data_IF_512151262415
#
_entry.id   IF_512151262415
#
_cell.length_a   1.000
_cell.length_b   1.000
_cell.length_c   1.000
_cell.angle_alpha   90.00
_cell.angle_beta   90.00
_cell.angle_gamma   90.00
#
_symmetry.space_group_name_H-M   'P 1'
#
loop_
_entity.id
_entity.type
_entity.pdbx_description
1 polymer ?
#
# COMPACT_ATOMS: atom_id res chain seq x y z
N UNK A 1 14.13 2.10 -13.87
CA UNK A 1 13.49 1.77 -13.47
C UNK A 1 13.23 1.45 -12.39
N UNK A 2 11.83 1.56 -12.10
CA UNK A 2 11.71 2.28 -10.19
C UNK A 2 11.03 0.92 -9.81
N UNK A 3 11.19 0.30 -9.02
CA UNK A 3 10.54 -1.02 -8.25
C UNK A 3 10.07 -0.63 -6.58
N UNK A 4 8.86 -0.80 -6.20
CA UNK A 4 8.05 -0.40 -4.52
C UNK A 4 8.07 -2.36 -4.49
N UNK A 5 8.24 -2.50 -3.00
CA UNK A 5 7.42 -3.10 -2.38
C UNK A 5 6.19 -2.34 -1.67
N UNK A 6 5.23 -2.86 -1.57
CA UNK A 6 4.22 -2.58 -0.59
C UNK A 6 2.95 -3.54 0.36
N UNK A 7 3.25 -2.59 1.19
CA UNK A 7 2.32 -4.01 1.82
C UNK A 7 1.36 -2.79 3.14
N UNK A 8 0.33 -3.80 3.55
CA UNK A 8 -0.44 -2.76 5.23
C UNK A 8 0.42 -3.40 6.35
N UNK A 9 0.91 -3.07 7.33
CA UNK A 9 0.97 -3.33 8.49
C UNK A 9 -0.08 -3.87 8.93
N UNK A 10 0.40 -4.92 10.05
CA UNK A 10 -0.61 -5.55 11.17
C UNK A 10 -1.32 -4.37 12.01
N UNK A 11 -2.83 -4.15 12.29
CA UNK A 11 -2.89 -3.27 12.67
C UNK A 11 -2.88 -3.11 13.75
N UNK A 12 -2.04 -1.77 14.77
CA UNK A 12 -1.70 -1.04 15.87
C UNK A 12 -2.90 -0.62 16.54
N UNK A 13 -3.03 -0.73 17.82
CA UNK A 13 -4.06 -0.05 18.69
C UNK A 13 -3.48 0.70 19.58
N UNK A 14 -4.20 1.84 19.93
CA UNK A 14 -3.82 2.90 20.79
C UNK A 14 -5.21 2.71 21.80
N UNK A 15 -4.92 2.82 23.17
CA UNK A 15 -3.51 2.93 24.06
C UNK A 15 -2.74 1.63 23.86
N UNK A 16 -1.47 1.56 23.74
CA UNK A 16 -1.31 0.29 24.39
C UNK A 16 -0.53 0.05 25.87
N UNK A 17 -1.36 -0.69 26.52
CA UNK A 17 -1.11 -0.47 28.07
C UNK A 17 -0.69 -2.16 28.34
N UNK A 18 0.57 -1.89 29.42
CA UNK A 18 0.31 -3.46 29.96
C UNK A 18 -0.41 -3.46 31.19
N UNK A 19 -1.85 -3.39 31.08
CA UNK A 19 -2.93 -3.57 32.06
C UNK A 19 -4.17 -4.18 31.86
N UNK A 20 -4.34 -5.17 32.46
CA UNK A 20 -5.44 -6.30 32.09
C UNK A 20 -7.13 -5.65 31.79
N UNK A 21 -7.10 -4.45 32.50
CA UNK A 21 -8.21 -3.77 32.23
C UNK A 21 -8.30 -3.29 30.82
N UNK A 22 -7.47 -3.36 30.09
CA UNK A 22 -7.43 -2.29 28.72
C UNK A 22 -7.46 -3.39 27.86
N UNK A 23 -7.56 -4.79 28.06
CA UNK A 23 -7.84 -6.07 26.81
C UNK A 23 -9.47 -5.66 27.16
N UNK A 24 -10.59 -5.40 27.99
CA UNK A 24 -11.94 -4.64 27.61
C UNK A 24 -12.46 -3.78 27.37
N UNK A 25 -11.38 -2.84 26.96
CA UNK A 25 -11.60 -1.68 26.35
C UNK A 25 -11.52 -1.47 24.51
N UNK A 26 -12.42 -1.19 24.02
CA UNK A 26 -12.04 -0.43 23.05
C UNK A 26 -10.83 0.22 22.62
N UNK A 27 -10.26 -0.29 21.04
CA UNK A 27 -8.95 0.15 21.10
C UNK A 27 -8.78 1.32 19.71
N UNK A 28 -8.13 2.81 19.77
CA UNK A 28 -8.29 2.93 18.66
C UNK A 28 -7.53 2.22 17.51
N UNK A 29 -8.04 1.87 16.41
CA UNK A 29 -7.07 1.56 15.06
C UNK A 29 -6.48 2.35 14.59
N UNK A 30 -5.60 2.26 14.56
CA UNK A 30 -4.10 2.94 13.80
C UNK A 30 -3.36 2.01 12.88
N UNK A 31 -3.50 2.41 11.67
CA UNK A 31 -2.65 2.03 10.12
C UNK A 31 -1.61 2.49 9.86
N UNK A 32 -0.74 1.92 8.68
CA UNK A 32 0.61 1.67 8.60
C UNK A 32 0.54 1.25 6.70
N UNK A 33 0.23 1.93 6.13
CA UNK A 33 0.67 1.41 4.83
C UNK A 33 1.93 1.75 4.08
N UNK A 34 3.20 0.77 3.74
CA UNK A 34 4.48 0.80 4.09
C UNK A 34 4.50 0.48 2.03
N UNK A 35 5.36 2.05 1.83
CA UNK A 35 5.86 1.27 0.40
C UNK A 35 7.74 1.64 0.68
N UNK A 36 8.42 0.44 -0.21
CA UNK A 36 9.91 0.11 0.06
C UNK A 36 10.72 0.00 -1.49
N UNK A 37 11.13 1.09 -1.62
CA UNK A 37 11.89 0.99 -3.04
C UNK A 37 13.03 0.02 -2.72
N UNK A 38 13.23 -1.01 -3.60
CA UNK A 38 14.20 -1.92 -4.18
C UNK A 38 15.70 -1.37 -4.00
N UNK A 39 15.26 -0.23 -5.21
CA UNK A 39 16.25 0.25 -5.66
C UNK A 39 17.43 1.54 -5.10
N UNK A 40 16.58 2.17 -4.61
CA UNK A 40 17.28 3.52 -3.47
C UNK A 40 17.17 2.70 -1.94
N UNK A 41 16.04 1.65 -1.72
CA UNK A 41 16.65 1.79 0.17
C UNK A 41 15.46 2.37 0.74
N UNK A 42 14.78 3.28 0.16
CA UNK A 42 13.94 4.35 0.60
C UNK A 42 12.43 3.77 1.35
N UNK A 43 12.50 4.07 2.80
CA UNK A 43 11.11 3.51 3.09
C UNK A 43 10.09 4.62 3.45
N UNK A 44 8.60 4.43 2.99
CA UNK A 44 7.80 4.93 3.37
C UNK A 44 6.67 4.95 3.67
N UNK A 45 6.14 5.51 4.71
CA UNK A 45 4.83 5.33 5.85
C UNK A 45 3.88 5.78 5.74
N UNK A 46 2.86 5.86 5.14
CA UNK A 46 1.36 6.12 5.06
C UNK A 46 0.87 5.66 6.65
N UNK A 47 0.33 6.51 7.67
CA UNK A 47 -0.10 6.80 8.98
C UNK A 47 -1.72 7.20 8.99
N UNK A 48 -2.35 6.30 9.08
CA UNK A 48 -3.25 7.12 9.61
C UNK A 48 -4.34 6.15 10.58
N UNK A 49 -5.52 6.71 11.29
CA UNK A 49 -6.15 6.07 12.01
C UNK A 49 -7.76 6.04 11.84
N UNK A 50 -8.72 5.05 12.44
CA UNK A 50 -10.02 5.03 12.02
C UNK A 50 -10.90 5.89 11.71
N UNK A 51 -10.64 7.00 12.39
CA UNK A 51 -11.76 8.11 12.56
C UNK A 51 -11.07 8.92 11.28
N UNK A 52 -9.99 8.73 10.86
CA UNK A 52 -9.52 9.94 9.46
C UNK A 52 -10.05 8.78 8.24
N UNK A 53 -9.88 7.64 8.35
CA UNK A 53 -10.39 6.74 7.20
C UNK A 53 -10.47 5.13 7.44
N UNK A 54 -10.76 4.22 6.84
CA UNK A 54 -11.02 3.43 7.10
C UNK A 54 -9.75 2.34 5.65
N UNK A 55 -10.19 0.97 5.71
CA UNK A 55 -9.26 0.10 5.14
C UNK A 55 -10.26 -0.28 3.36
N UNK A 56 -10.99 0.33 3.19
CA UNK A 56 -11.77 0.36 2.01
C UNK A 56 -10.80 0.23 0.61
N UNK A 57 -11.26 0.20 -0.18
CA UNK A 57 -10.57 -0.15 -1.91
C UNK A 57 -10.08 1.61 -2.04
N UNK A 58 -11.44 2.47 -2.01
CA UNK A 58 -11.01 3.75 -2.02
C UNK A 58 -9.50 4.44 -1.26
N UNK A 59 -9.44 3.52 -0.74
CA UNK A 59 -8.13 4.05 0.85
C UNK A 59 -6.89 3.94 -0.05
N UNK A 60 -7.03 2.31 -0.54
CA UNK A 60 -5.64 2.07 -1.03
C UNK A 60 -5.31 2.61 -2.65
N UNK A 61 -6.47 2.88 -3.37
CA UNK A 61 -6.55 3.34 -4.50
C UNK A 61 -5.44 4.69 -4.04
N UNK A 62 -6.31 5.75 -3.08
CA UNK A 62 -5.49 7.28 -2.74
C UNK A 62 -4.23 7.31 -2.25
N UNK A 63 -3.54 6.29 -1.73
CA UNK A 63 -2.38 5.77 -1.37
C UNK A 63 -1.42 5.31 -2.71
N UNK A 64 -2.29 4.18 -3.54
CA UNK A 64 -1.12 3.62 -4.62
C UNK A 64 -1.22 5.07 -5.53
N UNK A 65 -2.21 6.06 -5.96
CA UNK A 65 -2.53 7.33 -6.19
C UNK A 65 -1.01 8.20 -6.03
N UNK A 66 -0.75 8.83 -4.79
CA UNK A 66 0.04 9.15 -3.95
C UNK A 66 1.44 8.91 -4.22
N UNK A 67 1.90 7.70 -4.14
CA UNK A 67 3.26 6.97 -4.52
C UNK A 67 3.24 7.53 -5.68
N UNK A 68 2.52 6.79 -6.46
CA UNK A 68 2.95 7.21 -8.13
C UNK A 68 3.01 8.44 -8.76
N UNK A 69 2.14 8.88 -8.21
CA UNK A 69 2.44 10.79 -8.75
C UNK A 69 3.99 11.29 -8.01
N UNK A 70 4.24 11.14 -6.42
CA UNK A 70 5.16 11.81 -6.16
C UNK A 70 6.33 10.90 -6.68
N UNK A 71 6.74 9.72 -6.55
CA UNK A 71 7.20 9.16 -7.57
C UNK A 71 8.13 9.64 -8.65
N UNK A 72 6.57 9.68 -9.49
CA UNK A 72 6.88 10.95 -10.92
C UNK A 72 7.43 11.75 -11.00
N UNK A 73 6.94 12.83 -10.05
CA UNK A 73 7.25 14.21 -9.68
C UNK A 73 8.58 14.04 -9.52
N UNK A 74 9.34 13.63 -8.45
CA UNK A 74 10.75 12.93 -7.94
C UNK A 74 11.37 13.26 -9.05
N UNK A 75 11.35 11.80 -10.05
CA UNK A 75 12.34 11.45 -10.87
C UNK A 75 12.56 12.71 -11.83
N UNK A 76 13.58 12.72 -11.99
CA UNK A 76 14.20 14.05 -12.55
C UNK A 76 14.49 14.22 -13.79
N UNK A 77 14.77 13.06 -14.40
CA UNK A 77 14.24 12.93 -16.16
C UNK A 77 13.72 11.25 -16.52
N UNK A 78 12.82 11.10 -17.42
CA UNK A 78 12.11 9.95 -18.12
C UNK A 78 11.82 8.64 -17.26
N UNK A 79 11.19 8.72 -16.21
CA UNK A 79 10.17 7.77 -15.48
C UNK A 79 9.51 6.98 -16.69
N UNK A 80 9.68 5.90 -17.66
CA UNK A 80 8.72 5.49 -18.23
C UNK A 80 8.34 4.17 -17.40
N UNK A 81 8.59 3.81 -16.87
CA UNK A 81 8.11 2.78 -16.06
C UNK A 81 8.46 2.23 -14.59
N UNK A 82 7.17 2.12 -13.65
CA UNK A 82 7.06 1.61 -12.22
C UNK A 82 6.22 0.51 -12.21
N UNK A 83 7.38 -0.44 -11.41
CA UNK A 83 6.90 -1.74 -11.09
C UNK A 83 6.12 -1.60 -9.66
N UNK A 84 4.90 -2.17 -9.17
CA UNK A 84 4.74 -2.54 -7.81
C UNK A 84 4.58 -3.78 -7.19
N UNK A 85 5.23 -3.95 -6.54
CA UNK A 85 4.89 -5.74 -5.59
C UNK A 85 3.94 -5.43 -4.60
N UNK A 86 3.13 -6.43 -4.79
CA UNK A 86 2.08 -6.21 -3.39
C UNK A 86 1.76 -7.50 -3.16
N UNK A 87 1.06 -7.80 -2.35
CA UNK A 87 0.25 -9.39 -1.18
C UNK A 87 -0.96 -9.27 -2.60
N UNK A 88 -1.41 -10.84 -2.70
CA UNK A 88 -2.31 -10.60 -3.37
C UNK A 88 -3.52 -10.70 -2.67
N UNK A 89 -4.23 -9.51 -1.69
CA UNK A 89 -5.02 -9.40 -0.90
C UNK A 89 -6.40 -8.89 -2.25
N UNK A 90 -7.70 -9.54 -2.11
CA UNK A 90 -8.28 -8.74 -2.97
C UNK A 90 -8.78 -7.55 -2.87
N UNK A 91 -9.04 -7.38 -1.73
CA UNK A 91 -10.05 -6.06 -0.68
C UNK A 91 -8.93 -4.74 -1.43
N UNK A 92 -7.60 -5.19 -0.85
CA UNK A 92 -6.61 -4.03 -0.31
C UNK A 92 -5.95 -3.66 -1.79
N UNK A 93 -5.45 -4.55 -2.54
CA UNK A 93 -4.27 -4.76 -3.62
C UNK A 93 -5.34 -4.83 -4.77
N UNK A 94 -6.06 -6.51 -5.26
CA UNK A 94 -6.16 -7.21 -6.37
C UNK A 94 -7.62 -6.90 -6.84
N UNK A 95 -8.23 -5.48 -6.64
CA UNK A 95 -9.56 -5.20 -7.29
C UNK A 95 -9.83 -3.83 -8.22
N UNK A 96 -11.07 -3.96 -8.38
CA UNK A 96 -10.96 -2.73 -9.52
C UNK A 96 -10.91 -1.69 -9.91
N UNK A 97 -10.71 -1.50 -8.11
CA UNK A 97 -10.80 0.36 -7.80
C UNK A 97 -9.34 0.41 -7.75
N UNK A 98 -8.80 -0.20 -7.39
CA UNK A 98 -7.22 0.25 -7.69
C UNK A 98 -6.83 -0.02 -8.36
N UNK A 99 -7.14 -0.88 -9.08
CA UNK A 99 -6.48 -0.99 -10.54
C UNK A 99 -7.05 0.33 -11.84
N UNK A 100 -8.02 0.61 -11.32
CA UNK A 100 -9.11 1.48 -12.21
C UNK A 100 -8.41 3.04 -11.76
N UNK A 101 -7.56 3.12 -10.25
CA UNK A 101 -7.00 4.16 -10.18
C UNK A 101 -5.25 3.89 -10.44
N UNK A 102 -4.80 3.51 -10.54
CA UNK A 102 -3.52 2.94 -10.92
C UNK A 102 -3.40 3.09 -12.76
N UNK A 103 -4.62 2.63 -13.32
CA UNK A 103 -4.88 2.68 -14.52
C UNK A 103 -4.90 4.35 -15.11
N UNK A 104 -5.66 4.99 -14.22
CA UNK A 104 -5.66 6.63 -14.19
C UNK A 104 -4.36 7.38 -14.03
N UNK A 105 -3.56 7.05 -13.30
CA UNK A 105 -2.12 7.15 -12.95
C UNK A 105 -1.31 7.04 -14.20
N UNK A 106 -1.44 5.81 -15.21
CA UNK A 106 -0.75 5.44 -16.17
C UNK A 106 -0.86 6.73 -16.74
N UNK A 107 -2.02 6.57 -17.40
CA UNK A 107 -3.03 7.17 -18.75
C UNK A 107 -2.18 8.78 -18.79
N UNK A 108 -2.81 8.98 -17.39
CA UNK A 108 -2.47 10.94 -17.05
C UNK A 108 -0.61 11.55 -17.20
N UNK A 109 0.05 10.58 -16.48
CA UNK A 109 1.14 10.89 -16.28
C UNK A 109 2.21 10.26 -17.64
N UNK A 110 1.14 9.38 -18.28
CA UNK A 110 2.37 8.99 -19.82
C UNK A 110 3.22 7.76 -19.35
N UNK A 111 2.90 6.95 -18.75
CA UNK A 111 3.73 6.38 -18.14
C UNK A 111 3.52 4.23 -18.08
N UNK A 112 4.16 3.30 -18.10
CA UNK A 112 3.63 2.33 -17.73
C UNK A 112 3.90 1.45 -16.59
N UNK A 113 3.02 1.11 -15.90
CA UNK A 113 2.61 0.63 -14.33
C UNK A 113 2.55 -1.09 -14.54
N UNK A 114 3.15 -1.54 -14.11
CA UNK A 114 3.57 -3.14 -13.39
C UNK A 114 2.99 -3.47 -11.99
N UNK A 115 1.83 -4.01 -11.78
CA UNK A 115 1.51 -4.35 -10.47
C UNK A 115 0.93 -5.67 -11.00
N UNK A 116 2.07 -6.30 -9.98
CA UNK A 116 3.01 -7.56 -9.49
C UNK A 116 2.00 -8.29 -8.33
N UNK A 117 1.19 -9.38 -8.13
CA UNK A 117 1.15 -9.72 -7.13
C UNK A 117 1.57 -11.12 -6.99
N UNK A 118 2.15 -11.54 -4.97
CA UNK A 118 3.14 -12.38 -5.16
C UNK A 118 2.33 -14.16 -5.08
N UNK A 119 2.68 -15.13 -5.38
CA UNK A 119 1.78 -16.18 -5.44
C UNK A 119 1.32 -16.54 -4.01
N UNK A 120 0.41 -16.83 -3.37
CA UNK A 120 0.46 -18.48 -2.08
C UNK A 120 1.09 -18.84 -1.86
N UNK A 121 1.94 -18.74 -0.52
CA UNK A 121 3.20 -19.66 -0.19
C UNK A 121 4.63 -18.84 -0.81
N UNK A 122 4.71 -18.23 -1.22
CA UNK A 122 6.05 -17.33 -1.44
C UNK A 122 6.01 -16.11 -1.04
N UNK A 123 5.45 -15.70 0.32
CA UNK A 123 5.01 -14.69 0.93
C UNK A 123 6.07 -13.34 1.82
N UNK A 124 7.35 -13.57 1.30
CA UNK A 124 8.16 -12.77 2.04
C UNK A 124 8.66 -11.75 0.75
N UNK A 125 7.92 -10.32 1.22
CA UNK A 125 8.45 -9.07 0.36
C UNK A 125 9.88 -8.32 1.62
N UNK A 126 10.30 -7.63 0.91
CA UNK A 126 11.43 -7.01 1.45
C UNK A 126 10.69 -5.96 2.56
N UNK A 127 9.35 -5.00 2.29
CA UNK A 127 8.89 -4.61 3.53
C UNK A 127 8.30 -5.43 4.54
N UNK A 128 8.27 -6.69 4.45
CA UNK A 128 8.00 -7.40 5.66
C UNK A 128 8.75 -7.35 6.82
N UNK A 129 10.40 -7.28 5.90
CA UNK A 129 11.22 -6.97 6.93
C UNK A 129 11.68 -5.24 7.58
N UNK A 130 10.95 -4.29 6.89
CA UNK A 130 10.83 -3.26 7.40
C UNK A 130 9.68 -2.72 8.54
N UNK A 131 8.11 -3.99 8.42
CA UNK A 131 7.17 -4.15 9.46
C UNK A 131 8.05 -4.61 10.32
N UNK A 132 8.71 -5.82 10.71
CA UNK A 132 9.55 -6.46 11.55
C UNK A 132 10.58 -5.45 12.37
N UNK A 133 11.25 -4.42 11.75
CA UNK A 133 11.79 -3.37 12.43
C UNK A 133 10.90 -2.47 13.52
N UNK A 134 10.46 -2.11 12.79
CA UNK A 134 8.89 -1.19 13.55
C UNK A 134 8.16 -1.67 14.85
N UNK A 135 7.96 -3.16 15.19
CA UNK A 135 7.17 -4.00 15.32
C UNK A 135 8.23 -4.23 16.31
N UNK A 136 9.68 -4.61 16.48
CA UNK A 136 10.57 -4.67 17.44
C UNK A 136 10.71 -3.16 18.07
N UNK A 137 10.69 -2.29 17.51
CA UNK A 137 10.63 -0.63 18.46
C UNK A 137 9.60 -0.82 19.00
N UNK A 138 8.55 -1.07 18.56
CA UNK A 138 6.95 -0.65 19.27
C UNK A 138 6.75 -1.69 20.43
N UNK A 139 7.16 -2.67 20.61
CA UNK A 139 7.56 -3.98 21.20
C UNK A 139 8.24 -3.37 22.63
N UNK A 140 9.49 -2.80 22.31
CA UNK A 140 10.01 -1.94 23.09
C UNK A 140 9.31 -0.80 24.20
N UNK A 141 8.35 -0.21 23.81
CA UNK A 141 7.63 0.66 24.52
C UNK A 141 6.56 -0.07 25.48
N UNK A 142 6.73 0.13 26.43
CA UNK A 142 5.96 -0.54 27.75
C UNK A 142 4.43 0.18 27.39
N UNK A 143 4.42 1.66 26.97
CA UNK A 143 3.34 2.03 27.03
C UNK A 143 3.37 3.30 25.54
N UNK A 144 2.06 3.34 25.30
CA UNK A 144 2.08 4.24 23.82
C UNK A 144 0.08 4.26 24.02
N UNK A 145 0.46 5.94 24.86
CA UNK A 145 -1.12 6.62 25.10
C UNK A 145 -1.73 7.24 23.86
N UNK A 146 -1.46 8.12 22.95
CA UNK A 146 -1.66 8.17 21.71
C UNK A 146 -1.08 7.72 20.27
N UNK A 147 -2.34 7.76 19.29
CA UNK A 147 -1.54 7.73 18.23
C UNK A 147 -0.38 8.49 17.40
N UNK A 148 0.12 9.79 18.24
CA UNK A 148 0.64 10.33 17.32
C UNK A 148 2.08 9.89 17.96
N UNK A 149 2.46 9.08 19.50
CA UNK A 149 3.67 8.21 19.43
C UNK A 149 3.85 7.33 18.53
N UNK A 150 3.26 6.60 17.60
CA UNK A 150 3.12 5.68 16.35
C UNK A 150 4.10 6.47 15.44
N UNK A 151 3.87 7.70 15.03
CA UNK A 151 4.48 8.35 13.97
C UNK A 151 5.98 8.43 14.50
N UNK A 152 6.43 9.16 15.54
CA UNK A 152 7.56 9.03 16.18
C UNK A 152 8.54 7.91 16.34
N UNK A 153 7.78 6.61 16.53
CA UNK A 153 8.28 5.35 16.84
C UNK A 153 8.97 5.17 15.46
N UNK A 154 7.83 4.90 14.28
CA UNK A 154 7.82 4.42 13.33
C UNK A 154 9.07 5.29 12.49
N UNK A 155 9.03 6.73 12.52
CA UNK A 155 9.96 7.57 11.61
C UNK A 155 11.40 7.17 12.12
N UNK A 156 11.33 6.99 13.14
CA UNK A 156 12.99 6.36 14.07
C UNK A 156 13.28 5.04 13.69
N UNK A 157 12.21 4.14 13.42
CA UNK A 157 12.41 2.37 13.61
C UNK A 157 13.82 1.90 13.05
N UNK A 158 14.28 2.66 11.70
CA UNK A 158 15.30 2.10 11.35
C UNK A 158 16.38 2.94 11.78
N UNK A 159 17.43 1.68 11.81
CA UNK A 159 19.24 2.49 12.85
C UNK A 159 20.28 2.37 11.02
N UNK A 160 20.16 1.84 9.84
CA UNK A 160 21.04 1.90 9.59
C UNK A 160 20.92 2.46 7.59
N UNK A 161 19.93 2.94 7.39
CA UNK A 161 19.23 3.09 6.18
C UNK A 161 18.89 4.38 6.07
N UNK A 162 19.32 5.09 7.35
CA UNK A 162 17.70 6.77 7.47
C UNK A 162 16.65 6.47 7.78
N UNK A 163 16.53 7.65 8.18
CA UNK A 163 14.78 7.28 8.80
C UNK A 163 13.65 7.12 7.79
N UNK A 164 12.55 6.63 7.86
CA UNK A 164 11.46 6.53 7.27
C UNK A 164 10.83 7.95 7.06
N UNK A 165 10.56 8.21 5.82
CA UNK A 165 9.72 9.64 5.06
C UNK A 165 8.01 9.18 5.87
N UNK A 166 7.62 9.65 6.66
CA UNK A 166 6.70 9.45 7.56
C UNK A 166 5.50 10.17 7.07
N UNK A 167 4.53 10.31 6.79
CA UNK A 167 3.16 10.48 6.00
C UNK A 167 1.58 10.08 6.89
N UNK A 168 1.72 11.50 7.84
CA UNK A 168 0.52 11.45 8.74
C UNK A 168 -0.84 11.79 7.46
N UNK A 169 -1.76 10.80 7.36
CA UNK A 169 -3.12 11.17 6.40
C UNK A 169 -4.47 11.57 7.25
N UNK A 170 -4.64 12.58 6.83
CA UNK A 170 -6.26 12.31 7.23
C UNK A 170 -7.19 12.26 6.20
N UNK A 171 -8.78 12.55 6.87
CA UNK A 171 -10.07 12.29 5.71
C UNK A 171 -10.35 12.44 4.58
N UNK A 172 -9.17 14.42 4.58
CA UNK A 172 -9.42 14.83 2.91
C UNK A 172 -8.10 14.48 1.83
N UNK A 173 -7.18 13.90 2.74
CA UNK A 173 -6.57 12.71 2.37
C UNK A 173 -7.04 11.20 0.92
N UNK A 174 -7.97 10.91 1.56
CA UNK A 174 -8.71 9.34 1.09
C UNK A 174 -10.15 10.24 -0.24
N UNK A 175 -9.52 10.16 -1.48
CA UNK A 175 -10.78 10.79 -2.85
C UNK A 175 -11.37 9.30 -2.59
N UNK A 176 -12.56 9.83 -3.23
CA UNK A 176 -13.58 9.12 -4.00
C UNK A 176 -12.91 8.70 -5.81
N UNK A 177 -13.26 7.26 -5.74
CA UNK A 177 -12.51 6.72 -6.86
C UNK A 177 -13.78 6.27 -7.95
N UNK A 178 -14.72 6.28 -7.06
CA UNK A 178 -15.90 5.66 -7.75
C UNK A 178 -16.48 6.18 -8.75
N UNK A 179 -16.00 7.11 -9.56
CA UNK A 179 -16.15 7.97 -10.82
C UNK A 179 -15.34 7.52 -11.64
N UNK A 180 -13.94 6.93 -11.37
CA UNK A 180 -12.91 6.52 -11.67
C UNK A 180 -13.80 5.14 -12.66
N UNK A 181 -14.07 4.65 -13.82
CA UNK A 181 -14.25 3.66 -14.56
C UNK A 181 -13.84 3.93 -15.77
N UNK A 182 -12.81 2.91 -16.36
CA UNK A 182 -11.84 2.70 -17.22
C UNK A 182 -12.42 1.15 -17.52
N UNK A 183 -12.60 0.30 -16.26
CA UNK A 183 -13.36 -1.41 -16.70
C UNK A 183 -14.06 -1.38 -15.45
N UNK A 184 -15.09 -2.21 -15.14
CA UNK A 184 -16.04 -2.78 -14.41
C UNK A 184 -15.73 -3.78 -14.27
N UNK A 185 -14.40 -4.63 -14.85
CA UNK A 185 -14.13 -5.69 -13.85
C UNK A 185 -12.91 -5.61 -14.37
N UNK A 186 -11.68 -6.72 -13.05
CA UNK A 186 -10.07 -7.00 -13.92
C UNK A 186 -10.34 -8.20 -13.99
N UNK A 187 -11.60 -9.20 -14.30
CA UNK A 187 -11.79 -10.67 -14.19
C UNK A 187 -11.28 -10.65 -15.79
N UNK A 188 -10.20 -11.94 -16.01
CA UNK A 188 -9.45 -12.14 -17.02
C UNK A 188 -10.45 -12.39 -18.42
N UNK A 189 -11.54 -13.99 -17.83
CA UNK A 189 -12.48 -14.10 -18.68
C UNK A 189 -13.51 -14.32 -17.93
N UNK A 190 -14.67 -14.51 -18.76
CA UNK A 190 -16.48 -14.24 -18.78
C UNK A 190 -16.82 -15.56 -18.52
N UNK A 191 -16.08 -16.60 -18.99
CA UNK A 191 -16.68 -18.24 -18.73
C UNK A 191 -16.41 -18.90 -17.69
N UNK A 192 -17.12 -19.88 -17.66
CA UNK A 192 -16.57 -21.26 -16.75
C UNK A 192 -15.21 -22.31 -16.87
N UNK A 193 -14.69 -21.92 -16.54
CA UNK A 193 -13.04 -22.58 -16.93
C UNK A 193 -12.43 -21.35 -17.12
N UNK A 194 -12.64 -20.26 -17.60
CA UNK A 194 -11.40 -19.02 -17.27
C UNK A 194 -11.21 -18.61 -16.61
N UNK A 195 -9.99 -18.37 -16.68
CA UNK A 195 -9.17 -17.76 -15.22
C UNK A 195 -9.86 -16.83 -14.97
N UNK A 196 -10.14 -16.64 -13.36
CA UNK A 196 -10.25 -15.96 -12.67
C UNK A 196 -9.57 -14.91 -11.86
N UNK A 197 -9.86 -13.64 -10.94
CA UNK A 197 -9.38 -12.66 -10.39
C UNK A 197 -7.97 -13.44 -9.88
N UNK A 198 -8.21 -14.36 -9.08
CA UNK A 198 -7.19 -14.56 -8.25
C UNK A 198 -5.89 -15.39 -8.77
N UNK A 199 -6.08 -15.80 -10.23
CA UNK A 199 -5.26 -16.64 -10.77
C UNK A 199 -4.44 -14.87 -11.91
N UNK A 200 -4.58 -13.74 -11.43
CA UNK A 200 -4.01 -12.63 -11.76
C UNK A 200 -2.20 -12.74 -11.01
N UNK A 201 -1.54 -12.89 -11.99
CA UNK A 201 0.38 -12.79 -11.19
C UNK A 201 0.62 -11.24 -11.34
N UNK A 202 0.18 -10.69 -12.23
CA UNK A 202 0.38 -9.16 -12.62
C UNK A 202 -0.46 -8.37 -13.83
N UNK A 203 -0.70 -7.21 -13.32
CA UNK A 203 -1.78 -6.32 -14.33
C UNK A 203 -0.54 -4.99 -14.99
N UNK A 204 -0.47 -5.65 -16.02
CA UNK A 204 0.17 -4.22 -17.07
C UNK A 204 -0.69 -3.36 -17.68
N UNK A 205 -0.56 -1.55 -16.54
CA UNK A 205 -1.56 -0.59 -17.23
C UNK A 205 -1.12 0.12 -18.43
N UNK A 206 -1.05 0.57 -19.26
CA UNK A 206 -0.51 1.11 -20.37
C UNK A 206 -1.14 2.39 -20.28
N UNK A 207 -0.29 3.68 -21.01
CA UNK A 207 -0.82 4.93 -21.26
C UNK A 207 -1.88 5.05 -22.13
N UNK A 208 -2.41 4.84 -22.62
CA UNK A 208 -3.54 4.19 -24.07
C UNK A 208 -5.02 4.13 -22.98
N UNK A 209 -4.93 3.61 -21.90
CA UNK A 209 -5.88 3.27 -21.01
C UNK A 209 -6.76 1.70 -21.42
N UNK A 210 -5.07 1.14 -22.09
CA UNK A 210 -5.49 -0.70 -21.54
C UNK A 210 -4.97 -1.38 -20.30
N UNK A 211 -5.56 -2.46 -19.81
CA UNK A 211 -5.02 -3.20 -19.19
C UNK A 211 -4.48 -4.79 -19.93
N UNK A 212 -3.12 -4.98 -19.50
CA UNK A 212 -2.59 -6.63 -20.08
C UNK A 212 -3.01 -7.34 -18.96
N UNK A 213 -3.17 -8.39 -18.74
CA UNK A 213 -3.59 -9.66 -17.89
C UNK A 213 -2.27 -10.40 -17.91
N UNK A 214 -1.33 -10.77 -17.21
CA UNK A 214 -0.69 -12.07 -17.29
C UNK A 214 -1.43 -12.95 -16.03
N UNK A 215 -1.58 -14.35 -16.37
CA UNK A 215 -2.28 -15.17 -15.48
C UNK A 215 -1.80 -16.41 -15.92
N UNK A 216 -1.59 -17.02 -14.68
CA UNK A 216 -1.34 -18.54 -14.75
C UNK A 216 -1.42 -19.49 -15.59
#
# INVERSE_FOLDING_TARGET
MTVYCVDVQAVLLAPKLNVSKVYYKIKLKFHNFTSYDLVTRHGRCYLWDEVNGGLEAEAFASLYSDLINTEFQRSEINLTKIVLWSNGCCYQNRNQVVANAILHCAVTLGIVIEHKYLEHGHTFMEVDSEHSVIERKIQKKDYIYIPAEYVSIIESARKNLGLYEVHSRNYNFFKDYSKIQYYSSIRPGNRDGDSIVNDIRCLKYNPNGTIEYIVR
#
